data_IF_018301139428
#
_entry.id   IF_018301139428
#
_cell.length_a   1.000
_cell.length_b   1.000
_cell.length_c   1.000
_cell.angle_alpha   90.00
_cell.angle_beta   90.00
_cell.angle_gamma   90.00
#
_symmetry.space_group_name_H-M   'P 1'
#
loop_
_entity.id
_entity.type
_entity.pdbx_description
1 polymer ?
#
# COMPACT_ATOMS: atom_id res chain seq x y z
N UNK A 1 5.26 3.58 13.33
CA UNK A 1 4.97 4.00 12.80
C UNK A 1 5.25 6.19 12.32
N UNK A 2 5.91 5.98 10.95
CA UNK A 2 6.57 6.98 10.62
C UNK A 2 5.65 8.40 10.28
N UNK A 3 5.66 9.92 10.96
CA UNK A 3 5.14 10.82 10.52
C UNK A 3 6.21 12.00 10.40
N UNK A 4 5.70 13.02 9.32
CA UNK A 4 6.48 14.49 9.44
C UNK A 4 6.26 14.65 8.11
N UNK A 5 6.43 16.26 7.69
CA UNK A 5 6.95 16.60 6.38
C UNK A 5 7.70 16.12 5.64
N UNK A 6 7.56 16.28 4.29
CA UNK A 6 8.29 15.66 3.18
C UNK A 6 9.80 16.66 3.37
N UNK A 7 10.74 15.17 3.30
CA UNK A 7 12.43 15.81 3.62
C UNK A 7 12.42 15.56 5.21
N UNK A 8 12.05 15.25 5.90
CA UNK A 8 12.43 15.15 7.69
C UNK A 8 12.95 14.08 7.77
N UNK A 9 13.48 12.77 7.09
CA UNK A 9 13.87 12.55 7.17
C UNK A 9 14.09 10.69 7.49
N UNK A 10 12.23 10.66 7.42
CA UNK A 10 11.52 9.51 7.99
C UNK A 10 12.26 8.10 7.65
N UNK A 11 12.23 7.69 5.64
CA UNK A 11 12.91 6.77 5.26
C UNK A 11 14.37 6.90 6.17
N UNK A 12 15.35 7.40 6.11
CA UNK A 12 16.48 7.57 6.59
C UNK A 12 16.07 7.19 7.89
N UNK A 13 15.54 7.68 8.80
CA UNK A 13 15.53 7.04 10.68
C UNK A 13 15.27 5.30 10.22
N UNK A 14 13.72 5.00 9.32
CA UNK A 14 13.56 3.36 9.27
C UNK A 14 15.00 3.21 8.43
N UNK A 15 15.59 2.98 7.67
CA UNK A 15 16.96 2.18 7.00
C UNK A 15 17.57 2.12 8.43
N UNK A 16 17.96 3.01 8.51
CA UNK A 16 19.06 3.37 10.13
C UNK A 16 18.91 2.02 11.31
N UNK A 17 17.57 2.56 11.65
CA UNK A 17 16.82 1.44 13.32
C UNK A 17 16.81 -0.23 12.20
N UNK A 18 16.85 -0.11 11.05
CA UNK A 18 16.58 -1.92 10.64
C UNK A 18 17.78 -2.24 10.59
N UNK A 19 19.02 -1.11 9.87
CA UNK A 19 20.41 -1.70 9.77
C UNK A 19 21.18 -1.64 10.95
N UNK A 20 21.06 -1.28 11.60
CA UNK A 20 21.97 -1.02 13.21
C UNK A 20 21.45 -1.91 14.22
N UNK A 21 19.85 -2.14 13.83
CA UNK A 21 19.77 -2.86 15.52
C UNK A 21 19.02 -4.12 15.02
N UNK A 22 19.15 -4.42 13.85
CA UNK A 22 18.57 -5.89 12.92
C UNK A 22 17.67 -6.20 13.42
N UNK A 23 16.89 -5.23 13.22
CA UNK A 23 15.10 -5.53 14.10
C UNK A 23 14.55 -6.21 12.77
N UNK A 24 13.84 -6.98 13.25
CA UNK A 24 12.10 -7.88 12.40
C UNK A 24 11.52 -6.61 12.64
N UNK A 25 11.46 -5.67 11.86
CA UNK A 25 10.25 -4.18 11.84
C UNK A 25 8.57 -5.16 10.63
N UNK A 26 9.13 -6.28 10.17
CA UNK A 26 7.82 -6.88 9.25
C UNK A 26 7.89 -6.01 8.20
N UNK A 27 6.65 -6.03 7.42
CA UNK A 27 6.88 -5.22 6.10
C UNK A 27 6.28 -3.40 6.44
N UNK A 28 7.28 -3.27 5.56
CA UNK A 28 7.37 -1.99 5.44
C UNK A 28 6.13 -1.51 4.47
N UNK A 29 4.93 -0.48 5.02
CA UNK A 29 3.88 0.15 4.06
C UNK A 29 4.62 1.50 4.09
N UNK A 30 4.62 2.02 2.81
CA UNK A 30 4.73 3.67 1.76
C UNK A 30 4.16 4.01 1.33
N UNK A 31 3.03 4.70 1.19
CA UNK A 31 2.14 5.17 0.03
C UNK A 31 3.15 5.11 -0.94
N UNK A 32 3.97 6.21 -1.11
CA UNK A 32 4.57 7.16 -2.15
C UNK A 32 5.45 5.59 -3.00
N UNK A 33 6.20 4.66 -2.18
CA UNK A 33 6.54 3.57 -2.63
C UNK A 33 5.60 2.80 -3.59
N UNK A 34 4.42 2.46 -3.13
CA UNK A 34 3.34 1.47 -3.32
C UNK A 34 2.61 2.87 -4.89
N UNK A 35 2.84 3.74 -4.77
CA UNK A 35 2.34 4.44 -6.18
C UNK A 35 3.30 4.65 -7.32
N UNK A 36 4.40 4.40 -6.40
CA UNK A 36 5.95 4.45 -7.62
C UNK A 36 6.02 2.91 -8.63
N UNK A 37 5.34 1.82 -7.80
CA UNK A 37 5.01 0.72 -7.85
C UNK A 37 3.81 0.78 -8.98
N UNK A 38 3.12 1.10 -8.62
CA UNK A 38 1.71 1.37 -9.53
C UNK A 38 1.83 1.93 -10.69
N UNK A 39 2.64 3.32 -10.96
CA UNK A 39 3.21 3.73 -12.10
C UNK A 39 3.93 2.86 -12.86
N UNK A 40 4.59 2.31 -12.53
CA UNK A 40 5.80 1.11 -12.98
C UNK A 40 5.12 -0.02 -14.11
N UNK A 41 4.18 -0.61 -12.78
CA UNK A 41 4.26 -2.15 -13.13
C UNK A 41 2.48 -2.20 -13.42
N UNK A 42 1.59 -1.04 -13.06
CA UNK A 42 0.05 -1.02 -13.26
C UNK A 42 -0.35 -2.04 -12.03
N UNK A 43 0.18 -3.03 -11.63
CA UNK A 43 0.05 -3.93 -10.36
C UNK A 43 0.75 -3.85 -9.38
N UNK A 44 -0.20 -4.74 -7.90
CA UNK A 44 0.91 -5.17 -6.77
C UNK A 44 0.69 -6.78 -6.44
N UNK A 45 1.85 -6.94 -6.11
CA UNK A 45 1.12 -8.66 -5.71
C UNK A 45 1.03 -8.46 -4.03
N UNK A 46 0.03 -8.96 -3.40
CA UNK A 46 -0.31 -9.25 -2.21
C UNK A 46 1.43 -9.58 -1.39
N UNK A 47 1.72 -10.93 -2.42
CA UNK A 47 3.01 -11.54 -1.89
C UNK A 47 3.91 -10.79 -0.84
N UNK A 48 4.35 -9.60 -2.05
CA UNK A 48 4.96 -8.61 -1.29
C UNK A 48 5.17 -7.90 0.20
N UNK A 49 4.28 -7.82 0.08
CA UNK A 49 3.78 -7.37 1.37
C UNK A 49 3.22 -8.47 2.45
N UNK A 50 3.64 -9.50 2.72
CA UNK A 50 3.22 -11.26 3.28
C UNK A 50 2.09 -11.33 3.51
N UNK A 51 1.11 -10.75 2.58
CA UNK A 51 -0.74 -11.32 2.51
C UNK A 51 -0.38 -12.42 1.64
N UNK A 52 -1.41 -13.28 1.81
CA UNK A 52 -1.94 -14.45 1.19
C UNK A 52 -2.16 -14.31 -0.13
N UNK A 53 -2.20 -15.50 -1.14
CA UNK A 53 -2.56 -15.21 -2.72
C UNK A 53 -4.27 -15.08 -2.50
N UNK A 54 -4.94 -15.85 -1.70
CA UNK A 54 -6.15 -15.57 -1.66
C UNK A 54 -7.00 -14.20 -0.84
N UNK A 55 -6.17 -13.47 -0.73
CA UNK A 55 -6.77 -12.01 -0.41
C UNK A 55 -7.57 -11.40 -1.19
N UNK A 56 -7.94 -11.92 -2.63
CA UNK A 56 -8.82 -10.84 -3.51
C UNK A 56 -10.16 -10.45 -3.10
N UNK A 57 -10.91 -12.13 -2.58
CA UNK A 57 -12.44 -11.85 -2.10
C UNK A 57 -12.16 -10.58 -1.06
N UNK A 58 -11.15 -10.88 0.29
CA UNK A 58 -11.22 -9.77 1.21
C UNK A 58 -10.81 -8.71 0.46
N UNK A 59 -10.27 -7.86 -0.27
CA UNK A 59 -10.14 -6.94 -0.55
C UNK A 59 -10.81 -6.58 -1.46
N UNK A 60 -11.71 -6.96 -2.61
CA UNK A 60 -13.03 -6.88 -2.74
C UNK A 60 -14.19 -6.13 -1.93
N UNK A 61 -14.51 -6.93 -0.98
CA UNK A 61 -15.35 -6.55 0.37
C UNK A 61 -15.01 -5.12 0.49
N UNK A 62 -13.76 -5.26 1.06
CA UNK A 62 -13.12 -3.91 1.80
C UNK A 62 -13.29 -2.46 0.51
N UNK A 63 -13.01 -3.07 -0.57
CA UNK A 63 -13.03 -1.58 -1.31
C UNK A 63 -14.56 -1.28 -1.16
N UNK A 64 -15.28 -2.45 -2.12
CA UNK A 64 -16.79 -1.80 -1.86
C UNK A 64 -17.64 -1.53 -0.88
N UNK A 65 -17.78 -1.77 0.31
CA UNK A 65 -17.45 -1.15 1.81
C UNK A 65 -17.27 0.29 2.33
N UNK A 66 -16.02 0.54 1.59
CA UNK A 66 -15.47 1.47 2.03
C UNK A 66 -15.76 3.12 1.73
N UNK A 67 -15.78 3.64 3.11
CA UNK A 67 -16.34 4.90 2.71
C UNK A 67 -15.72 6.33 1.52
N UNK A 68 -14.36 6.00 1.94
CA UNK A 68 -13.48 6.68 0.64
C UNK A 68 -13.67 6.22 -0.81
N UNK A 69 -13.98 4.62 -1.04
CA UNK A 69 -15.03 4.22 -2.51
C UNK A 69 -16.07 5.14 -2.66
N UNK A 70 -16.95 5.14 -1.73
CA UNK A 70 -18.38 6.03 -2.22
C UNK A 70 -17.97 7.10 -1.93
N UNK A 71 -17.50 7.66 -1.31
CA UNK A 71 -17.14 9.27 -1.62
C UNK A 71 -16.30 9.60 -2.69
N UNK A 72 -15.33 9.08 -3.59
CA UNK A 72 -14.73 9.34 -4.73
C UNK A 72 -16.02 8.42 -5.70
N UNK A 73 -16.75 7.93 -5.86
CA UNK A 73 -17.73 7.54 -6.61
C UNK A 73 -18.54 8.56 -6.62
N UNK A 74 -19.05 9.13 -5.61
CA UNK A 74 -19.97 10.24 -5.99
C UNK A 74 -19.26 11.79 -6.31
N UNK A 75 -18.15 11.79 -5.66
CA UNK A 75 -17.56 13.00 -6.35
C UNK A 75 -16.98 12.76 -7.71
N UNK A 76 -17.57 11.75 -8.41
CA UNK A 76 -17.29 11.83 -10.02
C UNK A 76 -15.60 11.21 -10.20
N UNK A 77 -15.52 10.16 -9.31
CA UNK A 77 -14.07 9.90 -9.96
C UNK A 77 -14.06 8.14 -10.15
N UNK A 78 -13.72 7.73 -11.35
CA UNK A 78 -13.84 6.81 -11.84
C UNK A 78 -12.61 5.57 -11.20
N UNK A 79 -12.91 5.05 -10.20
CA UNK A 79 -11.96 3.86 -9.61
C UNK A 79 -12.01 2.56 -10.52
N UNK A 80 -10.91 2.33 -11.10
CA UNK A 80 -10.60 1.19 -11.94
C UNK A 80 -9.80 0.20 -10.99
N UNK A 81 -10.07 -0.70 -9.64
CA UNK A 81 -9.33 -1.59 -8.95
C UNK A 81 -9.63 -2.64 -9.61
N UNK A 82 -9.16 -3.40 -10.05
CA UNK A 82 -9.34 -4.67 -10.43
C UNK A 82 -8.31 -5.79 -10.00
N UNK A 83 -8.68 -7.27 -9.79
CA UNK A 83 -8.35 -8.24 -9.56
C UNK A 83 -7.47 -8.49 -10.90
N UNK A 84 -6.29 -8.65 -11.02
CA UNK A 84 -5.67 -9.75 -12.47
C UNK A 84 -6.08 -10.86 -12.32
N UNK A 85 -6.32 -10.97 -13.08
CA UNK A 85 -6.97 -12.86 -13.40
C UNK A 85 -5.61 -13.41 -13.73
N UNK A 86 -6.01 -14.65 -12.72
CA UNK A 86 -4.79 -15.76 -13.34
C UNK A 86 -4.99 -16.50 -14.32
#
# INVERSE_FOLDING_TARGET
MFAGPNGSGKSTVFSEIKSEYNLDLGVYLNADEIEKKLKKNEHINPIDYNLPKDIGKKFSDFVNSHTLYKKATKDGFKINLTRCAN
#
